data_IF_134721067015
#
_entry.id   IF_134721067015
#
_cell.length_a   1.000
_cell.length_b   1.000
_cell.length_c   1.000
_cell.angle_alpha   90.00
_cell.angle_beta   90.00
_cell.angle_gamma   90.00
#
_symmetry.space_group_name_H-M   'P 1'
#
loop_
_entity.id
_entity.type
_entity.pdbx_description
1 polymer ?
2 non-polymer ?
3 water ?
#
# COMPACT_ATOMS: atom_id res chain seq x y z
N UNK A 2 5.20 24.68 0.67
CA UNK A 2 4.39 23.83 -0.21
C UNK A 2 5.07 22.49 -0.44
N UNK A 3 4.31 21.53 -0.95
CA UNK A 3 4.82 20.18 -1.18
C UNK A 3 4.70 19.79 -2.65
N UNK A 4 5.76 19.19 -3.18
CA UNK A 4 5.72 18.62 -4.53
C UNK A 4 6.18 17.17 -4.50
N UNK A 5 5.78 16.39 -5.50
CA UNK A 5 6.08 14.97 -5.52
C UNK A 5 6.27 14.46 -6.96
N UNK A 6 7.05 13.39 -7.10
CA UNK A 6 7.27 12.75 -8.39
C UNK A 6 7.41 11.25 -8.20
N UNK A 7 7.28 10.51 -9.29
CA UNK A 7 7.50 9.06 -9.27
C UNK A 7 8.69 8.70 -10.16
N UNK A 8 9.60 7.91 -9.61
CA UNK A 8 10.73 7.40 -10.37
C UNK A 8 10.33 6.09 -11.06
N UNK A 9 10.03 6.14 -12.37
CA UNK A 9 9.52 4.95 -13.04
C UNK A 9 10.55 3.83 -13.12
N UNK A 10 11.82 4.19 -12.98
CA UNK A 10 12.90 3.22 -13.10
C UNK A 10 12.86 2.17 -11.98
N UNK A 11 12.29 2.54 -10.84
CA UNK A 11 12.31 1.69 -9.66
C UNK A 11 10.92 1.21 -9.22
N UNK A 12 9.87 1.84 -9.76
CA UNK A 12 8.50 1.48 -9.41
C UNK A 12 8.21 0.02 -9.76
N UNK A 13 7.57 -0.68 -8.83
CA UNK A 13 7.29 -2.11 -8.98
C UNK A 13 5.82 -2.38 -9.24
N UNK A 14 5.07 -1.33 -9.56
CA UNK A 14 3.67 -1.45 -9.96
C UNK A 14 2.81 -2.09 -8.87
N UNK A 15 3.08 -1.74 -7.61
CA UNK A 15 2.37 -2.33 -6.49
C UNK A 15 0.97 -1.72 -6.30
N UNK A 16 0.73 -0.62 -7.00
CA UNK A 16 -0.59 0.03 -7.08
C UNK A 16 -1.00 0.81 -5.82
N UNK A 17 -0.11 0.90 -4.84
CA UNK A 17 -0.47 1.53 -3.57
C UNK A 17 -0.78 3.01 -3.72
N UNK A 18 0.12 3.75 -4.36
CA UNK A 18 0.00 5.21 -4.39
C UNK A 18 -1.24 5.69 -5.15
N UNK A 19 -1.53 5.10 -6.31
CA UNK A 19 -2.63 5.60 -7.11
C UNK A 19 -3.96 4.95 -6.74
N UNK A 20 -3.92 3.91 -5.90
CA UNK A 20 -5.13 3.42 -5.27
C UNK A 20 -5.51 4.31 -4.08
N UNK A 21 -4.49 4.67 -3.30
CA UNK A 21 -4.70 5.43 -2.07
C UNK A 21 -4.97 6.91 -2.36
N UNK A 22 -4.17 7.50 -3.25
CA UNK A 22 -4.25 8.92 -3.54
C UNK A 22 -4.41 9.16 -5.04
N UNK A 23 -5.59 8.80 -5.58
CA UNK A 23 -5.86 9.00 -7.01
C UNK A 23 -5.87 10.48 -7.39
N UNK A 24 -5.96 11.36 -6.39
CA UNK A 24 -5.87 12.80 -6.63
C UNK A 24 -4.48 13.19 -7.12
N UNK A 25 -3.48 12.41 -6.74
CA UNK A 25 -2.08 12.75 -7.02
C UNK A 25 -1.40 11.77 -7.98
N UNK A 26 -1.70 10.48 -7.83
CA UNK A 26 -1.05 9.45 -8.64
C UNK A 26 -2.03 8.65 -9.47
N UNK A 27 -1.56 8.14 -10.60
CA UNK A 27 -2.36 7.30 -11.48
C UNK A 27 -1.51 6.22 -12.11
N UNK A 28 -2.15 5.12 -12.49
CA UNK A 28 -1.52 4.10 -13.32
C UNK A 28 -1.25 4.71 -14.69
N UNK A 29 0.03 4.76 -15.09
CA UNK A 29 0.39 5.43 -16.33
C UNK A 29 -0.14 4.64 -17.53
N UNK A 30 -0.44 3.36 -17.32
CA UNK A 30 -1.04 2.53 -18.35
C UNK A 30 -0.57 1.09 -18.30
N UNK A 31 0.64 0.87 -17.78
CA UNK A 31 1.24 -0.45 -17.78
C UNK A 31 1.54 -0.96 -16.38
N UNK A 32 0.96 -0.30 -15.37
CA UNK A 32 1.17 -0.67 -13.98
C UNK A 32 2.04 0.31 -13.24
N UNK A 33 2.98 0.94 -13.94
CA UNK A 33 3.87 1.92 -13.33
C UNK A 33 3.11 3.20 -13.01
N UNK A 34 3.40 3.78 -11.85
CA UNK A 34 2.72 4.99 -11.41
C UNK A 34 3.35 6.25 -11.98
N UNK A 35 2.56 7.30 -12.07
CA UNK A 35 3.06 8.64 -12.39
C UNK A 35 2.13 9.65 -11.76
N UNK A 36 2.64 10.85 -11.47
CA UNK A 36 1.78 11.90 -10.92
C UNK A 36 0.79 12.30 -12.01
N UNK A 37 -0.36 12.76 -11.59
CA UNK A 37 -1.39 13.05 -12.52
C UNK A 37 -1.09 14.31 -13.32
N UNK A 38 -0.60 15.33 -12.68
CA UNK A 38 -0.23 16.56 -13.34
C UNK A 38 1.18 17.07 -13.11
N UNK A 39 2.09 16.59 -13.92
CA UNK A 39 3.51 16.93 -13.82
C UNK A 39 3.91 18.17 -14.61
N UNK A 40 4.96 18.85 -14.16
CA UNK A 40 5.53 19.94 -14.92
C UNK A 40 6.53 19.38 -15.91
N UNK A 41 7.27 20.26 -16.61
CA UNK A 41 8.31 19.79 -17.53
C UNK A 41 9.43 19.04 -16.79
N UNK A 42 9.57 19.32 -15.50
CA UNK A 42 10.55 18.64 -14.64
C UNK A 42 9.97 17.34 -14.07
N UNK A 43 8.68 17.13 -14.31
CA UNK A 43 8.00 15.91 -13.90
C UNK A 43 7.36 16.01 -12.53
N UNK A 44 7.64 17.11 -11.82
CA UNK A 44 7.10 17.30 -10.48
C UNK A 44 5.64 17.72 -10.51
N UNK A 45 4.87 17.27 -9.51
CA UNK A 45 3.51 17.72 -9.32
C UNK A 45 3.37 18.41 -7.97
N UNK A 46 2.82 19.62 -7.98
CA UNK A 46 2.53 20.34 -6.76
C UNK A 46 1.31 19.73 -6.09
N UNK A 47 1.40 19.51 -4.78
CA UNK A 47 0.36 18.82 -4.02
C UNK A 47 -0.58 19.81 -3.33
N UNK A 48 -1.90 19.60 -3.47
CA UNK A 48 -2.83 20.45 -2.71
C UNK A 48 -2.65 20.27 -1.20
N UNK A 49 -2.80 21.34 -0.41
CA UNK A 49 -2.52 21.27 1.02
C UNK A 49 -3.33 20.22 1.77
N UNK A 50 -4.53 19.89 1.28
CA UNK A 50 -5.36 18.89 1.95
C UNK A 50 -4.86 17.47 1.67
N UNK A 51 -3.91 17.33 0.75
CA UNK A 51 -3.40 16.03 0.35
C UNK A 51 -1.94 15.83 0.75
N UNK A 52 -1.38 16.77 1.51
CA UNK A 52 0.03 16.71 1.87
C UNK A 52 0.36 15.49 2.73
N UNK A 53 -0.42 15.27 3.78
CA UNK A 53 -0.13 14.17 4.70
C UNK A 53 -0.35 12.81 4.04
N UNK A 54 -1.37 12.71 3.18
CA UNK A 54 -1.60 11.50 2.41
C UNK A 54 -0.40 11.21 1.51
N UNK A 55 0.06 12.23 0.81
CA UNK A 55 1.23 12.09 -0.07
C UNK A 55 2.46 11.71 0.75
N UNK A 56 2.64 12.32 1.90
CA UNK A 56 3.80 12.03 2.74
C UNK A 56 3.75 10.60 3.25
N UNK A 57 2.54 10.11 3.52
CA UNK A 57 2.36 8.74 3.99
C UNK A 57 2.72 7.71 2.92
N UNK A 58 2.18 7.87 1.72
CA UNK A 58 2.45 6.91 0.65
C UNK A 58 3.92 6.98 0.22
N UNK A 59 4.54 8.13 0.40
CA UNK A 59 5.95 8.29 0.13
C UNK A 59 6.77 7.38 1.03
N UNK A 60 6.39 7.31 2.30
CA UNK A 60 7.08 6.43 3.26
C UNK A 60 6.68 4.97 3.04
N UNK A 61 5.51 4.75 2.46
CA UNK A 61 4.96 3.41 2.32
C UNK A 61 5.31 2.75 0.99
N UNK A 62 5.72 3.54 0.01
CA UNK A 62 6.15 2.99 -1.27
C UNK A 62 7.25 1.96 -1.05
N UNK A 63 7.02 0.70 -1.48
CA UNK A 63 7.98 -0.37 -1.19
C UNK A 63 9.33 -0.20 -1.90
N UNK A 64 9.35 0.58 -2.98
CA UNK A 64 10.54 0.69 -3.82
C UNK A 64 11.26 2.03 -3.65
N UNK A 65 10.70 2.91 -2.82
CA UNK A 65 11.29 4.23 -2.63
C UNK A 65 11.28 5.02 -3.93
N UNK A 66 10.25 4.79 -4.73
CA UNK A 66 10.15 5.40 -6.07
C UNK A 66 9.55 6.79 -6.00
N UNK A 67 8.76 7.04 -4.97
CA UNK A 67 8.11 8.33 -4.81
C UNK A 67 9.02 9.31 -4.10
N UNK A 68 9.39 10.37 -4.81
CA UNK A 68 10.22 11.42 -4.25
C UNK A 68 9.33 12.62 -3.94
N UNK A 69 9.38 13.07 -2.70
CA UNK A 69 8.55 14.17 -2.22
C UNK A 69 9.41 15.16 -1.47
N UNK A 70 9.11 16.44 -1.59
CA UNK A 70 9.88 17.45 -0.87
C UNK A 70 9.11 18.74 -0.65
N UNK A 71 9.53 19.48 0.37
CA UNK A 71 8.96 20.78 0.70
C UNK A 71 9.64 21.87 -0.10
N UNK A 72 8.85 22.72 -0.75
CA UNK A 72 9.37 23.81 -1.56
C UNK A 72 8.71 25.13 -1.19
N UNK B 2 -14.79 -11.10 17.18
CA UNK B 2 -13.49 -11.63 16.81
C UNK B 2 -13.34 -11.67 15.29
N UNK B 3 -12.11 -11.48 14.83
CA UNK B 3 -11.81 -11.46 13.40
C UNK B 3 -10.83 -12.54 13.01
N UNK B 4 -10.96 -13.03 11.78
CA UNK B 4 -9.92 -13.86 11.17
C UNK B 4 -9.56 -13.26 9.83
N UNK B 5 -8.32 -13.48 9.40
CA UNK B 5 -7.84 -12.86 8.17
C UNK B 5 -6.98 -13.83 7.36
N UNK B 6 -6.82 -13.52 6.08
CA UNK B 6 -5.96 -14.29 5.20
C UNK B 6 -5.63 -13.45 3.97
N UNK B 7 -4.55 -13.80 3.29
CA UNK B 7 -4.13 -13.07 2.09
C UNK B 7 -4.29 -13.96 0.86
N UNK B 8 -4.95 -13.42 -0.16
CA UNK B 8 -5.08 -14.10 -1.43
C UNK B 8 -3.83 -13.83 -2.26
N UNK B 9 -2.94 -14.83 -2.38
CA UNK B 9 -1.67 -14.58 -3.06
C UNK B 9 -1.83 -14.30 -4.54
N UNK B 10 -2.96 -14.69 -5.12
CA UNK B 10 -3.20 -14.54 -6.55
C UNK B 10 -3.21 -13.07 -6.99
N UNK B 11 -3.71 -12.20 -6.11
CA UNK B 11 -3.91 -10.80 -6.48
C UNK B 11 -2.94 -9.84 -5.77
N UNK B 12 -2.27 -10.33 -4.72
CA UNK B 12 -1.34 -9.50 -3.97
C UNK B 12 -0.27 -8.89 -4.86
N UNK B 13 -0.11 -7.57 -4.75
CA UNK B 13 0.84 -6.83 -5.59
C UNK B 13 2.14 -6.54 -4.84
N UNK B 14 2.30 -7.13 -3.66
CA UNK B 14 3.54 -7.05 -2.90
C UNK B 14 3.91 -5.62 -2.52
N UNK B 15 2.93 -4.85 -2.08
CA UNK B 15 3.15 -3.45 -1.72
C UNK B 15 3.76 -3.33 -0.32
N UNK B 16 3.76 -4.43 0.42
CA UNK B 16 4.41 -4.55 1.73
C UNK B 16 3.68 -3.81 2.85
N UNK B 17 2.54 -3.21 2.55
CA UNK B 17 1.84 -2.39 3.54
C UNK B 17 1.42 -3.21 4.76
N UNK B 18 0.84 -4.38 4.53
CA UNK B 18 0.21 -5.12 5.62
C UNK B 18 1.23 -5.70 6.61
N UNK B 19 2.37 -6.20 6.13
CA UNK B 19 3.34 -6.77 7.07
C UNK B 19 4.33 -5.74 7.60
N UNK B 20 4.32 -4.54 7.00
CA UNK B 20 5.00 -3.40 7.62
C UNK B 20 4.16 -2.86 8.78
N UNK B 21 2.86 -2.71 8.54
CA UNK B 21 1.94 -2.13 9.52
C UNK B 21 1.59 -3.08 10.66
N UNK B 22 1.29 -4.32 10.32
CA UNK B 22 0.78 -5.29 11.30
C UNK B 22 1.57 -6.59 11.21
N UNK B 23 2.87 -6.53 11.58
CA UNK B 23 3.75 -7.71 11.48
C UNK B 23 3.38 -8.82 12.47
N UNK B 24 2.50 -8.51 13.41
CA UNK B 24 1.98 -9.52 14.33
C UNK B 24 1.07 -10.49 13.58
N UNK B 25 0.55 -10.04 12.44
CA UNK B 25 -0.47 -10.80 11.70
C UNK B 25 0.01 -11.17 10.30
N UNK B 26 0.73 -10.28 9.63
CA UNK B 26 1.19 -10.53 8.26
C UNK B 26 2.70 -10.54 8.15
N UNK B 27 3.21 -11.31 7.18
CA UNK B 27 4.64 -11.38 6.92
C UNK B 27 4.92 -11.52 5.43
N UNK B 28 6.13 -11.15 5.01
CA UNK B 28 6.60 -11.47 3.67
C UNK B 28 6.81 -12.97 3.57
N UNK B 29 6.07 -13.62 2.67
CA UNK B 29 6.12 -15.07 2.55
C UNK B 29 7.44 -15.54 1.94
N UNK B 30 8.12 -14.64 1.23
CA UNK B 30 9.39 -14.96 0.62
C UNK B 30 9.65 -14.19 -0.65
N UNK B 31 8.60 -14.02 -1.47
CA UNK B 31 8.72 -13.36 -2.76
C UNK B 31 8.07 -11.98 -2.78
N UNK B 32 7.78 -11.45 -1.60
CA UNK B 32 7.15 -10.14 -1.48
C UNK B 32 5.65 -10.27 -1.25
N UNK B 33 5.09 -11.39 -1.67
CA UNK B 33 3.68 -11.68 -1.42
C UNK B 33 3.46 -11.85 0.07
N UNK B 34 2.39 -11.25 0.58
CA UNK B 34 2.06 -11.35 2.00
C UNK B 34 1.35 -12.66 2.31
N UNK B 35 1.47 -13.09 3.57
CA UNK B 35 0.70 -14.20 4.09
C UNK B 35 0.60 -14.04 5.60
N UNK B 36 -0.39 -14.67 6.20
CA UNK B 36 -0.57 -14.55 7.64
C UNK B 36 0.54 -15.29 8.38
N UNK B 37 0.85 -14.83 9.58
CA UNK B 37 1.96 -15.36 10.36
C UNK B 37 1.68 -16.76 10.87
N UNK B 38 0.49 -16.96 11.44
CA UNK B 38 0.09 -18.23 12.01
C UNK B 38 -1.22 -18.73 11.41
N UNK B 39 -1.15 -19.29 10.20
CA UNK B 39 -2.36 -19.81 9.54
C UNK B 39 -2.89 -21.08 10.20
N UNK B 40 -4.21 -21.15 10.38
CA UNK B 40 -4.86 -22.36 10.81
C UNK B 40 -4.88 -23.36 9.67
N UNK B 41 -5.43 -24.56 9.91
CA UNK B 41 -5.54 -25.59 8.88
C UNK B 41 -6.21 -25.09 7.59
N UNK B 42 -7.02 -24.04 7.72
CA UNK B 42 -7.74 -23.48 6.59
C UNK B 42 -7.04 -22.23 6.02
N UNK B 43 -5.89 -21.88 6.57
CA UNK B 43 -5.10 -20.76 6.09
C UNK B 43 -5.40 -19.45 6.81
N UNK B 44 -6.51 -19.42 7.55
CA UNK B 44 -6.92 -18.22 8.28
C UNK B 44 -6.12 -18.05 9.57
N UNK B 45 -5.86 -16.80 9.94
CA UNK B 45 -5.24 -16.48 11.22
C UNK B 45 -6.20 -15.66 12.07
N UNK B 46 -6.30 -16.01 13.35
CA UNK B 46 -7.11 -15.24 14.27
C UNK B 46 -6.41 -13.93 14.59
N UNK B 47 -7.16 -12.83 14.56
CA UNK B 47 -6.61 -11.50 14.81
C UNK B 47 -6.65 -11.18 16.31
N UNK B 48 -5.48 -10.85 16.90
CA UNK B 48 -5.51 -10.37 18.29
C UNK B 48 -6.47 -9.20 18.46
N UNK B 49 -7.32 -9.21 19.51
CA UNK B 49 -8.38 -8.20 19.63
C UNK B 49 -7.89 -6.76 19.54
N UNK B 50 -6.74 -6.47 20.14
CA UNK B 50 -6.24 -5.10 20.15
C UNK B 50 -5.77 -4.66 18.75
N UNK B 51 -5.64 -5.61 17.83
CA UNK B 51 -5.19 -5.32 16.47
C UNK B 51 -6.33 -5.39 15.45
N UNK B 52 -7.57 -5.58 15.93
CA UNK B 52 -8.70 -5.72 15.02
C UNK B 52 -8.88 -4.46 14.17
N UNK B 53 -8.76 -3.28 14.79
CA UNK B 53 -8.95 -2.04 14.03
C UNK B 53 -7.82 -1.85 13.03
N UNK B 54 -6.59 -2.11 13.44
CA UNK B 54 -5.45 -2.00 12.53
C UNK B 54 -5.57 -2.97 11.36
N UNK B 55 -6.11 -4.15 11.62
CA UNK B 55 -6.29 -5.15 10.57
C UNK B 55 -7.41 -4.73 9.63
N UNK B 56 -8.49 -4.18 10.19
CA UNK B 56 -9.62 -3.71 9.39
C UNK B 56 -9.17 -2.59 8.46
N UNK B 57 -8.36 -1.68 8.99
CA UNK B 57 -7.89 -0.54 8.23
C UNK B 57 -6.95 -0.98 7.11
N UNK B 58 -5.99 -1.83 7.41
CA UNK B 58 -5.06 -2.33 6.42
C UNK B 58 -5.77 -3.17 5.37
N UNK B 59 -6.81 -3.86 5.80
CA UNK B 59 -7.64 -4.62 4.87
C UNK B 59 -8.30 -3.66 3.88
N UNK B 60 -8.72 -2.51 4.38
CA UNK B 60 -9.36 -1.49 3.57
C UNK B 60 -8.34 -0.84 2.62
N UNK B 61 -7.13 -0.61 3.12
CA UNK B 61 -6.11 0.11 2.38
C UNK B 61 -5.34 -0.78 1.41
N UNK B 62 -5.45 -2.09 1.56
CA UNK B 62 -4.82 -3.03 0.64
C UNK B 62 -5.22 -2.69 -0.80
N UNK B 63 -4.23 -2.36 -1.65
CA UNK B 63 -4.58 -1.85 -2.99
C UNK B 63 -5.15 -2.90 -3.95
N UNK B 64 -4.89 -4.18 -3.68
CA UNK B 64 -5.30 -5.25 -4.57
C UNK B 64 -6.52 -6.01 -4.05
N UNK B 65 -7.00 -5.63 -2.87
CA UNK B 65 -8.12 -6.30 -2.26
C UNK B 65 -7.78 -7.73 -1.88
N UNK B 66 -6.48 -7.98 -1.69
CA UNK B 66 -5.98 -9.34 -1.49
C UNK B 66 -6.21 -9.85 -0.07
N UNK B 67 -6.40 -8.94 0.88
CA UNK B 67 -6.66 -9.32 2.26
C UNK B 67 -8.14 -9.51 2.50
N UNK B 68 -8.52 -10.73 2.86
CA UNK B 68 -9.90 -11.05 3.23
C UNK B 68 -9.98 -11.15 4.74
N UNK B 69 -10.84 -10.33 5.34
CA UNK B 69 -11.01 -10.30 6.79
C UNK B 69 -12.48 -10.45 7.12
N UNK B 70 -12.77 -11.42 7.98
CA UNK B 70 -14.13 -11.78 8.33
C UNK B 70 -14.33 -11.78 9.84
N UNK B 71 -15.55 -11.48 10.27
CA UNK B 71 -15.95 -11.64 11.65
C UNK B 71 -16.37 -13.09 11.87
N UNK B 72 -15.79 -13.74 12.88
CA UNK B 72 -16.13 -15.12 13.20
C UNK B 72 -17.22 -15.15 14.27
X LIG C 1 5.13 2.21 -7.79
X LIG C 1 5.73 3.02 -5.25
X LIG C 1 3.80 1.13 -5.65
X LIG C 1 3.34 3.72 -6.40
X LIG C 1 3.67 2.94 -4.28
X LIG C 1 2.88 1.84 -7.61
X LIG C 1 5.42 4.35 -7.08
X LIG C 1 6.02 0.94 -6.12
X LIG D 1 -0.01 -5.02 -0.11
X LIG D 1 -0.51 -6.83 1.87
X LIG D 1 -0.31 -7.67 -0.72
X LIG D 1 -2.46 -6.19 0.06
X LIG D 1 -1.90 -8.27 0.79
X LIG D 1 -1.23 -5.91 -1.82
X LIG D 1 -1.50 -4.80 1.59
X LIG D 1 1.34 -6.73 0.54
#
# INVERSE_FOLDING_TARGET
MALRTMVDPDTCTSCELCYDRVPEVYKNRGDGIAEVVSPGPDGWMMVPPELEQEVKEVTDECPAGSIITEEV
MALRTMVDPDTCTSCELCYDRVPEVYKNRGDGIAEVVSPGPDGWMMVPPELEQEVKEVTDECPAGSIITEEV
SF4 FE1 FE2 FE3 FE4 S1 S2 S3 S4
SF4 FE1 FE2 FE3 FE4 S1 S2 S3 S4
#
